data_IF_656161563202
#
_entry.id   IF_656161563202
#
_cell.length_a   1.000
_cell.length_b   1.000
_cell.length_c   1.000
_cell.angle_alpha   90.00
_cell.angle_beta   90.00
_cell.angle_gamma   90.00
#
_symmetry.space_group_name_H-M   'P 1'
#
loop_
_entity.id
_entity.type
_entity.pdbx_description
1 polymer ?
#
# COMPACT_ATOMS: atom_id res chain seq x y z
N UNK A 1 -18.74 -5.31 -5.30
CA UNK A 1 -18.80 -5.43 -3.52
C UNK A 1 -17.27 -5.02 -3.68
N UNK A 2 -16.96 -5.13 -4.72
CA UNK A 2 -15.46 -4.88 -4.37
C UNK A 2 -14.80 -3.45 -4.11
N UNK A 3 -15.87 -1.97 -4.34
CA UNK A 3 -15.98 -0.88 -4.12
C UNK A 3 -15.84 -0.57 -2.31
N UNK A 4 -16.63 -1.79 -1.86
CA UNK A 4 -17.09 -1.64 -0.35
C UNK A 4 -15.74 -2.35 0.27
N UNK A 5 -15.26 -3.67 -0.20
CA UNK A 5 -13.76 -3.75 0.33
C UNK A 5 -12.85 -2.41 0.51
N UNK A 6 -12.59 -1.95 -0.70
CA UNK A 6 -11.46 -0.96 -0.81
C UNK A 6 -11.77 0.30 0.17
N UNK A 7 -12.98 0.79 0.00
CA UNK A 7 -13.60 1.80 0.91
C UNK A 7 -14.05 1.68 2.06
N UNK A 8 -14.25 0.69 2.82
CA UNK A 8 -14.73 0.35 4.32
C UNK A 8 -13.61 0.40 5.05
N UNK A 9 -12.25 0.14 5.01
CA UNK A 9 -11.26 0.79 5.75
C UNK A 9 -10.82 2.09 5.73
N UNK A 10 -11.12 2.85 4.79
CA UNK A 10 -10.93 4.46 4.39
C UNK A 10 -12.03 5.03 5.46
N UNK A 11 -13.46 4.62 5.81
CA UNK A 11 -14.11 5.12 6.15
C UNK A 11 -13.96 4.55 8.00
N UNK A 12 -13.62 3.48 8.11
CA UNK A 12 -12.97 2.95 9.09
C UNK A 12 -11.80 3.90 9.99
N UNK A 13 -10.58 4.78 9.08
CA UNK A 13 -9.56 5.30 9.33
C UNK A 13 -10.59 7.17 9.65
N UNK A 14 -11.39 7.11 8.80
CA UNK A 14 -11.53 8.62 9.05
C UNK A 14 -12.45 8.31 10.35
N UNK A 15 -13.88 8.15 10.31
CA UNK A 15 -14.69 7.33 11.49
C UNK A 15 -13.52 7.38 13.09
N UNK A 16 -12.26 6.78 13.04
CA UNK A 16 -11.62 6.34 14.14
C UNK A 16 -10.94 7.71 14.22
N UNK A 17 -10.51 8.46 13.41
CA UNK A 17 -9.49 9.29 13.41
C UNK A 17 -9.95 10.69 13.96
N UNK A 18 -11.10 11.18 13.13
CA UNK A 18 -11.78 12.54 13.27
C UNK A 18 -13.18 11.91 14.24
N UNK A 19 -13.48 10.94 14.06
CA UNK A 19 -14.93 10.66 14.66
C UNK A 19 -14.83 10.73 15.83
N UNK A 20 -13.96 10.06 16.60
CA UNK A 20 -14.22 9.41 17.95
C UNK A 20 -14.26 10.17 19.43
N UNK A 21 -14.11 11.82 18.89
CA UNK A 21 -14.46 12.78 19.93
C UNK A 21 -16.13 12.64 20.01
N UNK A 22 -16.98 12.24 18.50
CA UNK A 22 -18.39 12.49 18.95
C UNK A 22 -19.13 10.96 19.29
N UNK A 23 -18.30 9.54 19.05
CA UNK A 23 -18.92 8.89 19.03
C UNK A 23 -18.29 8.00 20.13
N UNK A 24 -16.98 8.33 20.58
CA UNK A 24 -16.40 7.48 21.50
C UNK A 24 -15.36 6.70 21.09
N UNK A 25 -14.27 6.59 21.94
CA UNK A 25 -13.18 6.12 21.78
C UNK A 25 -13.40 4.32 21.25
N UNK A 26 -13.81 3.44 22.62
CA UNK A 26 -14.64 2.41 22.17
C UNK A 26 -15.82 2.29 20.78
N UNK A 27 -16.36 3.03 20.99
CA UNK A 27 -17.52 2.60 18.91
C UNK A 27 -16.34 2.99 18.23
N UNK A 28 -15.65 4.09 17.79
CA UNK A 28 -14.27 4.27 16.97
C UNK A 28 -13.97 2.91 16.64
N UNK A 29 -13.24 2.14 17.64
CA UNK A 29 -12.29 1.07 17.68
C UNK A 29 -13.48 -0.36 16.88
N UNK A 30 -14.37 -0.12 17.79
CA UNK A 30 -15.61 -1.63 16.96
C UNK A 30 -16.01 -1.36 15.55
N UNK A 31 -16.23 0.08 15.13
CA UNK A 31 -16.45 -0.10 14.12
C UNK A 31 -15.62 0.21 13.14
N UNK A 32 -14.38 0.34 13.19
CA UNK A 32 -13.02 0.48 12.30
C UNK A 32 -12.66 -1.21 12.32
N UNK A 33 -12.71 -2.40 13.39
CA UNK A 33 -12.67 -3.56 13.21
C UNK A 33 -14.05 -4.04 12.41
N UNK A 34 -15.19 -3.25 12.66
CA UNK A 34 -15.86 -4.05 11.88
C UNK A 34 -16.50 -4.07 10.60
N UNK A 35 -15.93 -2.91 10.04
CA UNK A 35 -15.81 -2.22 8.97
C UNK A 35 -14.51 -3.13 8.11
N UNK A 36 -13.56 -3.84 8.62
CA UNK A 36 -12.25 -4.44 8.36
C UNK A 36 -12.85 -5.89 8.12
N UNK A 37 -13.42 -6.86 9.19
CA UNK A 37 -13.97 -8.04 8.94
C UNK A 37 -15.06 -8.32 7.79
N UNK A 38 -15.84 -6.96 7.89
CA UNK A 38 -17.11 -6.89 6.27
C UNK A 38 -15.93 -7.32 5.05
N UNK A 39 -15.22 -6.13 4.89
CA UNK A 39 -13.95 -5.87 3.71
C UNK A 39 -13.71 -7.53 3.80
N UNK A 40 -13.23 -8.05 4.51
CA UNK A 40 -12.46 -9.47 5.06
C UNK A 40 -13.94 -10.67 4.75
N UNK A 41 -15.06 -10.22 5.08
CA UNK A 41 -16.03 -11.42 4.61
C UNK A 41 -16.31 -11.26 2.87
N UNK A 42 -16.61 -10.06 2.62
CA UNK A 42 -17.00 -9.79 0.87
C UNK A 42 -15.35 -10.29 0.25
N UNK A 43 -14.19 -9.76 1.06
CA UNK A 43 -13.17 -10.79 -0.31
C UNK A 43 -13.27 -11.92 0.15
N UNK A 44 -13.66 -12.67 0.60
CA UNK A 44 -13.94 -14.01 0.56
C UNK A 44 -14.86 -14.51 -0.22
N UNK A 45 -15.99 -13.92 -0.62
CA UNK A 45 -17.10 -14.21 -1.59
C UNK A 45 -16.38 -13.96 -2.38
N UNK A 46 -15.38 -12.49 -2.98
CA UNK A 46 -15.25 -12.32 -4.19
C UNK A 46 -14.65 -13.47 -4.72
N UNK A 47 -13.48 -13.81 -3.97
CA UNK A 47 -12.55 -14.99 -4.25
C UNK A 47 -12.93 -16.53 -4.52
N UNK A 48 -13.86 -16.89 -3.80
CA UNK A 48 -15.22 -18.00 -4.21
C UNK A 48 -15.56 -17.76 -5.62
N UNK A 49 -16.30 -16.65 -5.58
CA UNK A 49 -17.52 -16.51 -7.01
C UNK A 49 -16.69 -15.91 -8.14
N UNK A 50 -15.47 -15.31 -8.32
CA UNK A 50 -14.44 -15.20 -9.27
C UNK A 50 -14.07 -16.07 -10.35
N UNK A 51 -15.02 -16.20 -11.34
CA UNK A 51 -15.36 -17.35 -12.80
C UNK A 51 -14.96 -16.31 -13.59
N UNK A 52 -14.50 -16.46 -14.38
CA UNK A 52 -14.35 -15.69 -15.48
C UNK A 52 -12.60 -14.63 -16.02
N UNK A 53 -12.88 -13.68 -17.35
CA UNK A 53 -11.82 -12.87 -17.16
C UNK A 53 -11.73 -11.71 -16.32
N UNK A 54 -10.44 -10.97 -16.46
CA UNK A 54 -10.13 -9.78 -15.94
C UNK A 54 -11.54 -9.03 -15.93
N UNK A 55 -11.63 -8.00 -15.12
CA UNK A 55 -12.93 -7.22 -14.59
C UNK A 55 -12.25 -6.05 -14.87
N UNK A 56 -12.49 -4.59 -15.24
CA UNK A 56 -12.11 -3.40 -14.70
C UNK A 56 -13.17 -2.90 -14.22
N UNK A 57 -13.22 -2.18 -13.22
CA UNK A 57 -14.34 -1.73 -12.34
C UNK A 57 -14.10 0.45 -12.39
N UNK A 58 -14.38 1.29 -13.08
CA UNK A 58 -13.88 2.08 -12.95
C UNK A 58 -14.77 3.30 -12.04
N UNK A 59 -13.99 3.91 -11.10
CA UNK A 59 -14.59 4.16 -10.01
C UNK A 59 -14.79 6.05 -10.32
N UNK A 60 -13.82 6.33 -10.83
CA UNK A 60 -13.47 7.86 -11.25
C UNK A 60 -12.45 8.31 -12.20
N UNK A 61 -12.55 9.24 -12.78
CA UNK A 61 -11.42 9.83 -13.47
C UNK A 61 -10.76 10.96 -12.79
N UNK A 62 -9.21 10.24 -12.99
CA UNK A 62 -8.51 10.86 -11.68
C UNK A 62 -7.18 11.91 -12.09
N UNK A 63 -6.36 11.85 -13.49
CA UNK A 63 -5.76 12.69 -14.24
C UNK A 63 -6.01 12.55 -15.54
N UNK A 64 -6.46 13.78 -16.35
CA UNK A 64 -6.60 14.24 -18.00
C UNK A 64 -5.07 15.60 -18.02
N UNK A 65 -4.70 14.81 -19.05
CA UNK A 65 -3.26 15.78 -18.96
C UNK A 65 -2.72 15.55 -20.58
N UNK A 66 -3.77 16.12 -21.67
CA UNK A 66 -2.89 15.97 -23.04
C UNK A 66 -3.07 14.48 -23.33
N UNK A 67 -2.18 13.04 -23.50
CA UNK A 67 -2.65 12.53 -23.78
C UNK A 67 -2.37 11.03 -22.87
N UNK A 68 -2.00 12.24 -21.35
CA UNK A 68 -1.99 11.26 -19.87
C UNK A 68 -3.33 11.25 -19.50
N UNK A 69 -4.35 10.30 -19.84
CA UNK A 69 -5.68 10.03 -19.25
C UNK A 69 -5.54 8.76 -18.54
N UNK A 70 -5.32 9.23 -17.40
CA UNK A 70 -5.77 7.92 -15.83
C UNK A 70 -7.23 7.85 -14.93
N UNK A 71 -7.36 6.61 -15.11
CA UNK A 71 -8.67 6.45 -14.40
C UNK A 71 -8.55 5.62 -13.12
N UNK A 72 -9.07 6.15 -11.93
CA UNK A 72 -8.87 5.09 -10.76
C UNK A 72 -9.94 4.17 -10.94
N UNK A 73 -9.62 2.84 -10.95
CA UNK A 73 -10.12 1.55 -11.43
C UNK A 73 -9.69 0.72 -10.66
N UNK A 74 -10.53 -0.21 -10.46
CA UNK A 74 -10.83 -1.90 -9.25
C UNK A 74 -10.30 -2.43 -10.70
N UNK A 75 -8.76 -3.23 -11.04
CA UNK A 75 -8.49 -4.33 -11.72
C UNK A 75 -9.02 -5.49 -10.80
N UNK A 76 -9.89 -6.25 -11.18
CA UNK A 76 -10.02 -7.71 -10.77
C UNK A 76 -9.88 -9.03 -11.25
N UNK A 77 -8.54 -9.67 -11.14
CA UNK A 77 -7.99 -10.77 -11.40
C UNK A 77 -8.02 -11.85 -10.34
N UNK A 78 -7.35 -12.79 -10.75
CA UNK A 78 -7.43 -13.51 -10.07
C UNK A 78 -5.97 -13.98 -8.67
N UNK A 79 -5.15 -12.69 -9.08
CA UNK A 79 -3.84 -12.02 -8.40
C UNK A 79 -4.49 -11.14 -7.13
N UNK A 80 -5.28 -10.37 -7.53
CA UNK A 80 -6.12 -9.45 -7.11
C UNK A 80 -7.03 -10.08 -5.88
N UNK A 81 -7.78 -10.90 -6.02
CA UNK A 81 -8.21 -11.74 -5.55
C UNK A 81 -7.57 -12.36 -4.27
N UNK A 82 -6.88 -13.10 -4.57
CA UNK A 82 -5.56 -13.38 -3.83
C UNK A 82 -4.97 -12.17 -2.84
N UNK A 83 -4.71 -11.34 -3.28
CA UNK A 83 -4.33 -10.35 -2.53
C UNK A 83 -5.26 -9.62 -1.43
N UNK A 84 -6.36 -9.37 -1.67
CA UNK A 84 -7.44 -8.95 -1.03
C UNK A 84 -7.84 -9.93 0.16
N UNK A 85 -7.83 -11.42 -0.12
CA UNK A 85 -8.25 -11.91 1.02
C UNK A 85 -6.99 -12.02 1.68
N UNK A 86 -5.70 -12.20 1.76
CA UNK A 86 -4.52 -11.85 2.65
C UNK A 86 -4.61 -10.61 3.50
N UNK A 87 -4.56 -9.51 2.49
CA UNK A 87 -4.38 -8.58 3.22
C UNK A 87 -5.92 -7.84 4.09
N UNK A 88 -6.91 -8.36 3.89
CA UNK A 88 -8.11 -7.61 4.49
C UNK A 88 -8.05 -8.97 6.22
N UNK A 89 -8.03 -10.60 5.72
CA UNK A 89 -7.89 -11.28 6.64
C UNK A 89 -6.74 -11.15 7.72
N UNK A 90 -5.94 -10.70 7.78
CA UNK A 90 -4.39 -10.47 8.42
C UNK A 90 -4.43 -8.83 9.49
N UNK A 91 -5.41 -7.87 8.44
CA UNK A 91 -5.76 -6.68 8.98
C UNK A 91 -6.82 -6.78 10.02
N UNK A 92 -7.47 -7.85 9.65
CA UNK A 92 -9.14 -7.82 10.64
C UNK A 92 -8.31 -8.41 11.70
N UNK A 93 -7.74 -9.47 11.69
CA UNK A 93 -7.43 -10.12 12.84
C UNK A 93 -6.00 -9.29 13.88
N UNK A 94 -5.06 -8.29 13.13
CA UNK A 94 -4.26 -7.38 13.60
C UNK A 94 -5.41 -6.99 13.99
N UNK A 95 -6.32 -6.55 14.11
CA UNK A 95 -7.25 -4.99 14.48
C UNK A 95 -7.76 -5.34 15.45
N UNK A 96 -8.26 -7.09 15.37
CA UNK A 96 -8.85 -7.92 16.68
C UNK A 96 -7.32 -7.73 17.98
N UNK A 97 -6.82 -8.48 17.76
CA UNK A 97 -5.27 -8.39 18.32
C UNK A 97 -4.87 -6.98 19.37
N UNK A 98 -5.11 -6.06 18.68
CA UNK A 98 -5.01 -4.83 18.69
C UNK A 98 -5.70 -4.02 19.84
N UNK A 99 -7.14 -4.43 20.06
CA UNK A 99 -7.87 -3.83 21.56
C UNK A 99 -6.96 -4.43 22.59
N UNK A 100 -6.58 -5.67 22.88
CA UNK A 100 -5.98 -6.57 24.29
C UNK A 100 -5.04 -5.62 24.03
N UNK A 101 -4.13 -5.42 22.98
CA UNK A 101 -2.94 -4.89 23.47
C UNK A 101 -2.42 -3.62 23.54
N UNK A 102 -3.49 -2.60 22.82
CA UNK A 102 -3.34 -1.32 23.13
C UNK A 102 -4.17 -0.49 24.35
N UNK A 103 -4.84 -1.99 25.85
CA UNK A 103 -5.91 -2.00 26.38
C UNK A 103 -5.02 -0.89 27.28
N UNK A 104 -3.60 -1.13 27.82
CA UNK A 104 -2.79 -0.40 28.75
C UNK A 104 -1.51 -0.31 28.31
N UNK A 105 -1.41 0.91 27.47
CA UNK A 105 0.20 0.92 26.92
C UNK A 105 1.06 2.33 28.11
N UNK A 106 1.44 1.80 28.67
CA UNK A 106 2.15 2.56 29.76
C UNK A 106 3.41 3.78 28.88
N UNK A 107 3.37 3.82 27.44
CA UNK A 107 3.88 4.83 26.64
C UNK A 107 3.41 6.23 26.77
N UNK A 108 1.97 6.09 27.07
CA UNK A 108 1.10 6.90 27.29
C UNK A 108 0.41 7.91 28.54
N UNK A 109 -0.02 8.70 28.57
CA UNK A 109 -0.02 9.47 30.03
C UNK A 109 -1.34 9.07 30.11
N UNK A 110 -2.32 8.40 31.74
CA UNK A 110 -3.53 7.85 32.18
C UNK A 110 -4.58 8.74 31.14
N UNK A 111 -4.67 10.38 30.70
CA UNK A 111 -5.88 10.83 30.29
C UNK A 111 -5.39 11.23 28.66
N UNK A 112 -4.14 10.16 28.12
CA UNK A 112 -3.86 10.28 26.92
C UNK A 112 -4.50 9.38 25.86
N UNK A 113 -6.04 9.98 24.83
CA UNK A 113 -6.53 8.68 24.30
C UNK A 113 -5.61 9.12 22.98
N UNK A 114 -4.68 7.61 22.59
CA UNK A 114 -4.14 7.31 21.83
C UNK A 114 -4.90 6.07 20.95
N UNK A 115 -5.75 5.08 21.10
CA UNK A 115 -6.48 4.12 20.79
C UNK A 115 -7.04 4.37 19.59
N UNK A 116 -7.95 5.64 19.17
CA UNK A 116 -8.39 5.80 18.10
C UNK A 116 -7.29 6.31 16.94
N UNK A 117 -6.70 7.22 17.16
CA UNK A 117 -5.47 7.17 15.97
C UNK A 117 -4.69 5.90 16.12
N UNK A 118 -3.82 5.08 16.48
CA UNK A 118 -3.92 3.70 16.33
C UNK A 118 -4.53 2.79 15.16
N UNK A 119 -6.15 2.82 15.51
CA UNK A 119 -7.02 1.93 14.89
C UNK A 119 -7.01 2.96 13.69
N UNK A 120 -7.10 4.42 13.42
CA UNK A 120 -7.09 5.04 12.29
C UNK A 120 -6.25 4.68 11.45
N UNK A 121 -4.57 5.00 11.95
CA UNK A 121 -3.58 4.52 10.90
C UNK A 121 -3.32 3.04 10.44
N UNK A 122 -3.66 1.99 11.26
CA UNK A 122 -3.94 0.44 10.89
C UNK A 122 -5.21 0.46 9.50
N UNK A 123 -5.85 1.30 9.74
CA UNK A 123 -7.10 1.23 8.87
C UNK A 123 -6.50 1.84 7.70
N UNK A 124 -6.06 3.26 7.41
CA UNK A 124 -5.62 3.82 6.73
C UNK A 124 -4.61 3.43 5.87
N UNK A 125 -3.35 2.30 6.54
CA UNK A 125 -2.85 1.27 5.82
C UNK A 125 -3.38 0.64 5.27
N UNK A 126 -4.34 -0.19 5.69
CA UNK A 126 -4.97 -1.64 4.70
C UNK A 126 -5.71 -0.53 3.66
N UNK A 127 -6.14 0.66 3.85
CA UNK A 127 -7.19 0.98 2.50
C UNK A 127 -5.36 1.12 1.46
N UNK A 128 -4.70 1.81 1.71
CA UNK A 128 -3.28 2.01 0.85
C UNK A 128 -3.07 1.26 0.46
N UNK A 129 -3.06 -0.09 0.80
CA UNK A 129 -2.23 -1.64 0.50
C UNK A 129 -3.70 -2.00 0.19
N UNK A 130 -4.79 -1.88 0.06
CA UNK A 130 -5.83 -2.47 -1.01
C UNK A 130 -6.10 -1.20 -2.01
N UNK A 131 -5.59 -0.27 -1.90
CA UNK A 131 -5.26 0.66 -3.20
C UNK A 131 -4.29 0.45 -3.97
N UNK A 132 -3.45 -0.31 -3.79
CA UNK A 132 -2.50 -0.34 -4.52
C UNK A 132 -2.58 -1.81 -5.50
N UNK A 133 -2.98 -2.76 -4.62
CA UNK A 133 -3.42 -4.47 -4.97
C UNK A 133 -4.52 -4.20 -6.24
N UNK A 134 -5.79 -2.91 -6.10
CA UNK A 134 -6.38 -3.41 -6.96
C UNK A 134 -6.20 -2.25 -8.41
N UNK A 135 -4.80 -1.65 -8.48
CA UNK A 135 -4.68 -0.45 -9.09
C UNK A 135 -5.01 -1.13 -10.76
N UNK A 136 -5.41 -0.74 -11.70
CA UNK A 136 -5.42 -0.54 -13.17
C UNK A 136 -3.91 0.06 -13.74
N UNK A 137 -3.85 1.00 -13.30
CA UNK A 137 -2.42 1.78 -13.99
C UNK A 137 -1.27 2.16 -13.18
N UNK A 138 -0.22 1.96 -13.29
CA UNK A 138 1.03 2.35 -12.76
C UNK A 138 1.14 3.82 -11.76
N UNK A 139 0.27 4.62 -12.30
CA UNK A 139 -0.08 5.73 -11.37
C UNK A 139 -0.77 5.67 -10.22
N UNK A 140 -1.80 4.63 -9.84
CA UNK A 140 -2.96 4.01 -8.80
C UNK A 140 -1.83 3.67 -8.35
N UNK A 141 -1.36 2.83 -8.56
CA UNK A 141 -0.50 1.88 -8.10
C UNK A 141 0.75 2.51 -6.94
N UNK A 142 1.32 3.59 -7.56
CA UNK A 142 2.30 4.65 -7.13
C UNK A 142 1.43 5.19 -5.95
N UNK A 143 0.24 5.79 -6.29
CA UNK A 143 -0.39 6.24 -4.65
C UNK A 143 -0.61 5.23 -3.37
N UNK A 144 -0.65 4.14 -3.90
CA UNK A 144 -1.19 3.19 -2.78
C UNK A 144 0.25 3.18 -2.09
N UNK A 145 1.55 2.56 -3.17
CA UNK A 145 2.35 2.62 -2.62
C UNK A 145 3.09 3.57 -1.69
N UNK A 146 3.13 4.76 -1.94
CA UNK A 146 3.04 6.33 -1.58
C UNK A 146 2.13 6.61 0.10
N UNK A 147 1.33 5.69 0.23
CA UNK A 147 0.34 5.54 0.73
C UNK A 147 0.32 4.98 1.74
N UNK A 148 1.18 3.63 1.37
CA UNK A 148 1.49 2.52 2.40
C UNK A 148 2.61 3.05 2.96
N UNK A 149 3.78 3.54 2.56
CA UNK A 149 5.03 4.40 3.00
C UNK A 149 4.60 5.39 4.15
N UNK A 150 3.45 6.53 3.94
CA UNK A 150 2.80 7.48 4.73
C UNK A 150 2.52 6.59 6.14
N UNK A 151 1.22 5.49 5.90
CA UNK A 151 0.99 4.76 6.74
C UNK A 151 2.29 4.15 7.72
N UNK A 152 2.91 3.29 7.02
CA UNK A 152 3.98 3.11 7.82
C UNK A 152 5.03 4.05 8.77
N UNK A 153 5.16 4.58 8.11
CA UNK A 153 5.87 5.89 8.84
C UNK A 153 4.83 6.45 10.32
N UNK A 154 3.54 6.79 10.44
CA UNK A 154 3.03 7.17 11.10
C UNK A 154 2.82 5.60 12.56
N UNK A 155 2.95 4.46 11.56
CA UNK A 155 2.26 3.51 13.08
C UNK A 155 4.00 2.95 13.28
N UNK A 156 4.99 3.02 12.89
CA UNK A 156 6.81 2.75 13.14
C UNK A 156 6.68 4.08 14.62
N UNK A 157 6.52 5.66 14.03
CA UNK A 157 6.50 6.39 14.72
C UNK A 157 5.33 6.56 15.54
N UNK A 158 4.99 6.15 15.82
CA UNK A 158 3.54 5.95 17.05
C UNK A 158 3.65 6.51 18.02
N UNK A 159 4.92 5.72 18.67
CA UNK A 159 5.67 5.94 19.95
C UNK A 159 6.36 7.31 20.47
N UNK A 160 5.65 8.67 19.65
CA UNK A 160 6.37 9.91 19.36
C UNK A 160 7.15 10.57 20.17
N UNK A 161 7.20 10.23 21.90
CA UNK A 161 7.95 10.77 22.82
C UNK A 161 9.45 9.66 22.59
N UNK A 162 9.55 8.81 22.21
CA UNK A 162 10.86 7.77 22.11
C UNK A 162 11.73 7.93 20.83
N UNK A 163 12.68 9.13 20.82
CA UNK A 163 13.58 9.16 20.05
C UNK A 163 14.05 8.28 19.28
N UNK A 164 14.39 7.18 19.76
CA UNK A 164 14.96 5.98 18.86
C UNK A 164 13.52 5.57 17.68
N UNK A 165 12.38 5.65 18.64
CA UNK A 165 11.11 5.73 17.42
C UNK A 165 10.93 6.61 16.08
N UNK A 166 10.75 7.88 16.74
CA UNK A 166 11.24 8.42 15.40
C UNK A 166 12.19 8.56 14.33
N UNK A 167 13.76 8.13 14.96
CA UNK A 167 14.87 7.96 13.92
C UNK A 167 14.35 6.85 13.32
N UNK A 168 13.91 5.64 13.78
CA UNK A 168 13.83 4.49 13.00
C UNK A 168 12.44 5.16 12.10
N UNK A 169 11.19 5.45 11.98
CA UNK A 169 10.63 6.05 11.14
C UNK A 169 10.87 6.78 10.04
N UNK A 170 11.85 7.81 10.66
CA UNK A 170 12.55 8.77 9.58
C UNK A 170 13.68 7.93 8.80
N UNK A 171 14.16 7.16 9.73
CA UNK A 171 14.87 5.78 8.78
C UNK A 171 14.18 5.16 7.23
N UNK A 172 13.15 4.63 7.54
CA UNK A 172 12.25 3.84 7.18
C UNK A 172 11.79 4.65 5.77
N UNK A 173 10.96 5.62 6.43
CA UNK A 173 10.43 6.74 5.25
C UNK A 173 11.65 7.16 4.43
N UNK A 174 12.97 7.41 4.81
CA UNK A 174 14.08 7.88 3.52
C UNK A 174 14.58 6.31 2.62
N UNK A 175 14.81 5.28 3.34
CA UNK A 175 15.68 4.58 2.74
C UNK A 175 14.04 3.88 1.57
N UNK A 176 12.68 4.07 1.93
CA UNK A 176 11.86 3.79 0.88
C UNK A 176 11.56 4.67 -0.09
N UNK A 177 12.25 5.80 0.18
CA UNK A 177 11.71 7.37 -0.53
C UNK A 177 12.65 7.28 -1.94
N UNK A 178 14.01 6.67 -1.62
CA UNK A 178 15.40 6.49 -2.35
C UNK A 178 14.32 4.88 -3.75
N UNK A 179 14.27 3.99 -2.96
CA UNK A 179 13.40 2.76 -4.08
C UNK A 179 11.63 3.47 -4.64
N UNK A 180 11.73 4.53 -4.18
CA UNK A 180 10.31 5.12 -4.76
C UNK A 180 10.84 5.80 -5.86
N UNK A 181 11.50 7.17 -5.93
CA UNK A 181 12.52 7.54 -6.78
C UNK A 181 12.86 6.69 -8.16
N UNK A 182 13.34 5.67 -7.68
CA UNK A 182 13.44 4.49 -9.01
C UNK A 182 12.29 3.79 -10.02
N UNK A 183 11.26 3.94 -8.85
CA UNK A 183 10.09 3.82 -9.54
C UNK A 183 9.85 4.35 -10.38
N UNK A 184 9.61 5.71 -9.85
CA UNK A 184 8.87 6.78 -10.66
C UNK A 184 9.33 7.28 -12.06
N UNK A 185 11.15 6.93 -11.98
CA UNK A 185 11.94 6.53 -13.20
C UNK A 185 11.45 5.90 -14.04
N UNK A 186 10.92 4.58 -13.45
CA UNK A 186 10.40 3.64 -14.28
C UNK A 186 9.06 4.03 -15.00
N UNK A 187 8.30 4.86 -13.58
CA UNK A 187 7.09 4.77 -14.42
C UNK A 187 7.20 5.85 -15.79
N UNK A 188 8.08 6.96 -15.69
CA UNK A 188 8.24 7.88 -16.54
C UNK A 188 8.96 7.65 -17.92
N UNK A 189 9.97 6.44 -17.74
CA UNK A 189 10.34 5.48 -18.76
C UNK A 189 9.53 5.14 -19.65
N UNK A 190 8.66 4.35 -19.02
CA UNK A 190 7.42 3.72 -19.72
C UNK A 190 6.28 4.97 -20.46
N UNK A 191 5.96 5.74 -19.58
CA UNK A 191 4.96 6.75 -20.00
C UNK A 191 5.75 7.76 -21.59
N UNK A 192 7.10 7.38 -21.28
CA UNK A 192 8.18 8.07 -22.62
C UNK A 192 8.24 7.06 -23.72
N UNK A 193 7.76 6.17 -23.26
CA UNK A 193 8.51 5.22 -24.54
C UNK A 193 6.78 5.15 -25.24
N UNK A 194 6.11 4.53 -24.74
CA UNK A 194 4.46 4.23 -24.82
C UNK A 194 3.36 4.95 -25.20
N UNK A 195 3.69 6.03 -24.10
CA UNK A 195 2.51 7.04 -24.04
C UNK A 195 1.40 6.77 -23.03
N UNK A 196 2.10 5.78 -22.78
CA UNK A 196 0.95 5.21 -21.54
C UNK A 196 1.53 4.90 -20.34
N UNK A 197 0.18 4.62 -19.35
CA UNK A 197 0.78 4.20 -17.99
C UNK A 197 -0.28 3.04 -17.14
N UNK A 198 -0.97 2.00 -18.51
CA UNK A 198 -1.87 1.29 -18.18
C UNK A 198 -1.58 -0.12 -18.36
N UNK A 199 -1.36 -0.79 -17.31
CA UNK A 199 -0.82 -2.11 -17.76
C UNK A 199 -0.88 -2.86 -18.97
N UNK A 200 -2.18 -2.85 -19.85
CA UNK A 200 -2.96 -3.76 -20.95
C UNK A 200 -1.69 -3.13 -21.85
N UNK A 201 -1.69 -1.88 -22.24
CA UNK A 201 -1.06 -1.11 -23.06
C UNK A 201 0.50 -1.58 -22.91
N UNK A 202 1.01 -1.09 -21.73
CA UNK A 202 2.31 -1.58 -21.20
C UNK A 202 2.66 -2.92 -21.65
N UNK A 203 2.20 -3.98 -21.30
CA UNK A 203 2.51 -5.27 -22.21
C UNK A 203 2.06 -5.45 -23.26
N UNK A 204 1.17 -5.02 -24.11
CA UNK A 204 0.92 -4.99 -25.84
C UNK A 204 2.56 -4.42 -26.18
N UNK A 205 3.37 -3.38 -25.66
CA UNK A 205 4.14 -2.57 -25.98
C UNK A 205 5.47 -3.26 -25.62
N UNK A 206 5.49 -4.23 -24.64
CA UNK A 206 6.72 -4.97 -24.35
C UNK A 206 7.24 -5.38 -25.51
N UNK A 207 7.14 -6.38 -26.94
CA UNK A 207 7.88 -6.40 -27.63
C UNK A 207 8.65 -5.59 -28.67
N UNK A 208 8.11 -4.48 -28.25
CA UNK A 208 8.66 -3.14 -29.35
C UNK A 208 9.69 -2.59 -28.04
N UNK A 209 9.26 -2.62 -27.06
CA UNK A 209 10.37 -1.57 -25.77
C UNK A 209 11.82 -2.75 -25.89
N UNK A 210 11.90 -4.17 -25.76
CA UNK A 210 12.63 -4.61 -26.13
C UNK A 210 13.58 -4.91 -27.13
N UNK A 211 13.24 -3.97 -28.42
CA UNK A 211 14.18 -3.80 -29.42
C UNK A 211 14.25 -2.16 -29.49
N UNK A 212 14.42 -1.64 -28.42
CA UNK A 212 14.68 -0.13 -28.80
C UNK A 212 15.58 0.00 -27.80
N UNK A 213 16.38 0.89 -27.82
CA UNK A 213 17.65 1.63 -26.73
C UNK A 213 17.31 2.84 -26.00
N UNK A 214 17.88 2.97 -25.04
CA UNK A 214 17.54 4.83 -24.33
C UNK A 214 18.93 4.63 -24.09
N UNK A 215 19.28 6.18 -24.42
CA UNK A 215 20.65 6.93 -23.26
C UNK A 215 19.92 6.99 -21.63
N UNK A 216 20.65 6.70 -21.04
CA UNK A 216 20.59 6.80 -19.88
C UNK A 216 21.68 7.24 -18.66
N UNK A 217 22.41 7.74 -18.27
CA UNK A 217 23.70 8.11 -17.14
C UNK A 217 24.94 8.11 -17.99
N UNK A 218 24.71 8.46 -19.61
CA UNK A 218 25.64 8.66 -20.36
C UNK A 218 26.09 6.96 -21.13
N UNK A 219 25.37 6.31 -20.82
CA UNK A 219 25.34 5.07 -21.78
C UNK A 219 24.02 4.56 -22.29
N UNK A 220 23.80 3.71 -23.12
CA UNK A 220 23.06 3.30 -23.80
C UNK A 220 22.46 1.95 -23.30
N UNK A 221 21.37 1.87 -22.98
CA UNK A 221 20.69 0.66 -22.58
C UNK A 221 19.58 -0.01 -23.31
N UNK A 222 19.01 -0.89 -23.43
CA UNK A 222 18.20 -1.37 -23.74
C UNK A 222 16.92 -1.09 -22.61
N UNK A 223 15.63 -0.69 -23.55
CA UNK A 223 15.30 0.32 -22.88
C UNK A 223 13.95 -0.76 -21.83
N UNK A 224 13.80 -2.03 -22.33
CA UNK A 224 12.78 -3.21 -21.76
C UNK A 224 13.57 -3.27 -20.41
N UNK A 225 15.06 -3.89 -20.41
CA UNK A 225 15.75 -4.17 -19.32
C UNK A 225 16.50 -2.95 -18.33
N UNK A 226 16.34 -1.92 -18.77
CA UNK A 226 16.83 -0.28 -17.89
C UNK A 226 15.04 0.05 -17.34
N UNK A 227 14.18 -0.29 -17.85
CA UNK A 227 12.83 -0.06 -16.84
C UNK A 227 12.23 -0.88 -16.05
N UNK A 228 12.67 -2.30 -16.68
CA UNK A 228 13.08 -3.28 -15.47
C UNK A 228 13.52 -3.46 -13.82
N UNK A 229 14.46 -2.98 -14.32
CA UNK A 229 15.64 -2.88 -13.42
C UNK A 229 14.83 -1.56 -12.64
N UNK A 230 14.61 -0.58 -13.14
CA UNK A 230 14.27 0.68 -12.17
C UNK A 230 13.14 0.40 -11.42
N UNK A 231 11.91 -0.44 -12.26
CA UNK A 231 10.94 -1.06 -11.41
C UNK A 231 10.92 -1.95 -10.31
N UNK A 232 12.48 -2.69 -10.39
CA UNK A 232 12.94 -3.68 -9.67
C UNK A 232 13.32 -3.30 -8.38
N UNK A 233 14.47 -1.84 -8.60
CA UNK A 233 14.94 -1.08 -7.22
C UNK A 233 13.75 -0.28 -6.71
N UNK A 234 12.91 -0.16 -7.01
CA UNK A 234 11.54 0.09 -6.40
C UNK A 234 11.10 -0.58 -5.56
N UNK A 235 10.61 -2.15 -6.18
CA UNK A 235 10.16 -3.32 -5.15
C UNK A 235 11.05 -3.48 -4.32
N UNK A 236 12.29 -3.66 -4.70
CA UNK A 236 13.52 -3.68 -3.61
C UNK A 236 13.87 -2.59 -2.23
N UNK A 237 13.66 -1.68 -2.55
CA UNK A 237 13.22 -0.25 -1.36
C UNK A 237 12.04 -0.89 -0.29
N UNK A 238 10.32 -1.26 -1.11
CA UNK A 238 9.77 -1.37 -0.20
C UNK A 238 9.69 -2.92 0.25
N UNK A 239 10.39 -3.79 -0.21
CA UNK A 239 10.67 -5.08 0.32
C UNK A 239 11.38 -5.93 1.08
N UNK A 240 12.62 -4.47 1.32
CA UNK A 240 13.33 -4.36 2.53
C UNK A 240 14.42 -5.76 1.52
N UNK A 241 15.04 -5.34 0.47
CA UNK A 241 15.98 -6.68 -0.01
C UNK A 241 17.28 -5.97 0.12
N UNK A 242 18.24 -6.78 -0.11
CA UNK A 242 19.58 -6.47 -0.08
C UNK A 242 19.59 -4.82 -0.69
N UNK A 243 21.03 -4.48 0.34
CA UNK A 243 20.93 -2.78 0.18
C UNK A 243 20.51 -1.69 0.78
N UNK A 244 18.73 -2.50 0.57
CA UNK A 244 17.62 -1.63 1.29
C UNK A 244 17.06 -2.31 2.24
N UNK A 245 17.40 -3.24 3.32
CA UNK A 245 17.28 -4.03 3.88
C UNK A 245 17.45 -3.01 5.77
N UNK A 246 18.09 -1.74 5.80
CA UNK A 246 18.60 -1.15 6.53
C UNK A 246 17.46 -0.27 7.54
N UNK A 247 16.48 -0.52 7.21
CA UNK A 247 14.94 -0.29 7.72
C UNK A 247 14.16 -1.09 8.40
N UNK A 248 14.22 -1.86 8.01
CA UNK A 248 13.38 -3.70 8.44
C UNK A 248 13.85 -3.48 9.84
N UNK A 249 14.73 -4.09 10.06
CA UNK A 249 15.13 -4.32 11.84
C UNK A 249 14.86 -3.13 12.73
N UNK A 250 15.10 -1.94 12.54
CA UNK A 250 14.63 -0.56 13.23
C UNK A 250 13.00 0.04 13.00
N UNK A 251 12.41 -0.88 12.37
CA UNK A 251 10.91 -0.75 12.22
C UNK A 251 10.19 -1.39 13.18
N UNK A 252 10.81 -2.54 13.73
CA UNK A 252 10.58 -3.46 15.03
C UNK A 252 10.15 -2.45 16.38
N UNK A 253 10.75 -1.02 16.92
CA UNK A 253 10.48 0.13 17.24
C UNK A 253 9.05 0.31 17.48
N UNK A 254 7.65 -0.03 16.60
CA UNK A 254 6.74 0.20 16.34
C UNK A 254 5.77 -1.13 17.22
N UNK A 255 4.52 -0.52 17.61
CA UNK A 255 3.95 -1.76 18.52
C UNK A 255 3.71 -2.73 17.66
N UNK A 256 4.09 -3.97 18.61
CA UNK A 256 3.79 -5.38 17.84
C UNK A 256 2.57 -5.30 16.54
N UNK A 257 1.93 -5.41 17.25
CA UNK A 257 0.45 -5.46 15.85
C UNK A 257 1.25 -4.77 14.44
N UNK A 258 1.33 -3.47 14.20
CA UNK A 258 2.41 -2.98 13.48
C UNK A 258 3.46 -4.31 12.38
N UNK A 259 4.15 -4.37 13.40
CA UNK A 259 5.58 -5.67 13.19
C UNK A 259 4.78 -6.61 11.89
N UNK A 260 3.43 -6.93 13.06
CA UNK A 260 2.70 -8.24 12.24
C UNK A 260 1.97 -8.08 10.33
N UNK A 261 0.98 -6.71 10.86
CA UNK A 261 0.64 -6.37 9.81
C UNK A 261 1.94 -5.74 8.31
N UNK A 262 2.90 -4.99 8.80
CA UNK A 262 3.79 -4.84 8.17
C UNK A 262 4.40 -5.85 7.10
N UNK A 263 4.94 -6.98 7.74
CA UNK A 263 5.85 -7.92 7.80
C UNK A 263 5.39 -9.09 7.19
N UNK A 264 4.23 -9.40 7.56
CA UNK A 264 3.14 -10.69 7.22
C UNK A 264 2.50 -10.48 5.96
N UNK A 265 2.06 -9.74 5.47
CA UNK A 265 0.69 -9.04 4.62
C UNK A 265 1.12 -7.96 3.75
N UNK A 266 1.59 -6.99 3.75
CA UNK A 266 1.38 -5.80 3.11
C UNK A 266 2.47 -5.52 2.91
N UNK A 267 3.41 -4.19 3.04
CA UNK A 267 4.55 -3.54 2.39
C UNK A 267 5.68 -4.29 1.95
N UNK A 268 6.19 -5.17 2.23
CA UNK A 268 6.96 -6.37 1.65
C UNK A 268 6.03 -7.42 0.51
N UNK A 269 5.20 -7.55 0.94
CA UNK A 269 4.31 -8.12 -0.37
C UNK A 269 3.79 -7.06 -1.19
N UNK A 270 4.38 -5.58 -1.00
CA UNK A 270 3.50 -4.97 -2.26
C UNK A 270 4.89 -4.38 -3.12
N UNK A 271 6.38 -4.99 -2.84
CA UNK A 271 7.00 -5.25 -3.86
C UNK A 271 7.30 -6.26 -5.06
N UNK A 272 6.89 -6.93 -3.91
CA UNK A 272 6.35 -8.40 -4.88
C UNK A 272 5.12 -8.88 -5.78
N UNK A 273 4.63 -7.83 -5.06
CA UNK A 273 3.23 -7.87 -6.22
C UNK A 273 3.20 -6.62 -7.44
N UNK A 274 4.25 -5.98 -7.34
CA UNK A 274 4.79 -5.43 -8.46
C UNK A 274 5.37 -5.43 -9.59
N UNK A 275 6.48 -6.95 -9.03
CA UNK A 275 7.34 -7.51 -9.84
C UNK A 275 6.23 -8.98 -10.13
N UNK A 276 5.54 -9.47 -9.53
CA UNK A 276 4.34 -10.71 -10.33
C UNK A 276 3.04 -9.96 -11.09
N UNK A 277 3.28 -8.82 -11.77
CA UNK A 277 1.91 -7.75 -11.58
C UNK A 277 2.72 -7.50 -13.40
#
# INVERSE_FOLDING_TARGET
>A
METTILFAPLLGAILCGFGWKIIGEKAAQWIATGLLFLAAFLSWVVFLTLDGPTEQIQILRFIESGTLSTDWAIRMDRLTAIMLIVITTVSSLVHLYSFGYMAHDENFRDNESYRPRFFAYLSFFTFAMLMLVTADNLVQMFFGWEGVGVASYLLIGFYFRKPSANAAAMKAFIVNRVGDFAFLLGIFGLYMLTDSIRFDDIFAAAPDLAQQSVTFLWADWNAANLIAFLLFVGAMGKSAQLFLHTWLPDAMEGPTPVSALIHAATMVAAGVYLVAR
#
